data_IF_495499376772
#
_entry.id   IF_495499376772
#
_cell.length_a   1.000
_cell.length_b   1.000
_cell.length_c   1.000
_cell.angle_alpha   90.00
_cell.angle_beta   90.00
_cell.angle_gamma   90.00
#
_symmetry.space_group_name_H-M   'P 1'
#
loop_
_entity.id
_entity.type
_entity.pdbx_description
1 polymer ?
#
# COMPACT_ATOMS: atom_id res chain seq x y z
N UNK A 1 -7.53 -9.73 -9.45
CA UNK A 1 -7.52 -9.27 -8.05
C UNK A 1 -6.90 -8.02 -8.80
N UNK A 2 -7.69 -6.63 -8.30
CA UNK A 2 -7.16 -4.93 -8.32
C UNK A 2 -7.54 -4.10 -7.51
N UNK A 3 -7.03 -3.11 -7.14
CA UNK A 3 -7.51 -2.10 -6.08
C UNK A 3 -9.16 -1.94 -5.84
N UNK A 4 -9.71 -1.34 -4.75
CA UNK A 4 -11.10 -1.55 -5.04
C UNK A 4 -11.70 0.13 -5.88
N UNK A 5 -11.19 0.79 -6.07
CA UNK A 5 -10.99 2.25 -6.79
C UNK A 5 -11.43 1.51 -8.29
N UNK A 6 -9.65 0.80 -9.01
CA UNK A 6 -9.75 0.21 -9.75
C UNK A 6 -10.86 -0.47 -10.19
N UNK A 7 -11.47 -1.67 -9.40
CA UNK A 7 -12.58 -2.36 -9.68
C UNK A 7 -13.87 -1.45 -10.29
N UNK A 8 -14.28 -0.55 -9.19
CA UNK A 8 -15.08 0.20 -9.87
C UNK A 8 -15.20 1.09 -11.13
N UNK A 9 -13.66 1.58 -11.56
CA UNK A 9 -13.65 2.50 -12.73
C UNK A 9 -13.80 1.19 -13.72
N UNK A 10 -13.03 -0.32 -13.42
CA UNK A 10 -14.00 -1.10 -14.59
C UNK A 10 -15.16 -1.40 -14.77
N UNK A 11 -15.62 -1.36 -13.58
CA UNK A 11 -17.10 -1.89 -13.31
C UNK A 11 -18.37 -0.49 -14.55
N UNK A 12 -17.62 0.36 -14.26
CA UNK A 12 -18.27 1.77 -14.65
C UNK A 12 -19.83 1.78 -14.36
N UNK A 13 -20.47 2.19 -15.39
CA UNK A 13 -22.05 1.96 -15.05
C UNK A 13 -22.84 1.23 -14.87
N UNK A 14 -22.20 0.31 -14.54
CA UNK A 14 -22.37 -1.35 -14.47
C UNK A 14 -22.73 -1.63 -13.03
N UNK A 15 -21.87 -0.77 -12.12
CA UNK A 15 -21.44 -0.79 -10.74
C UNK A 15 -23.10 -0.67 -10.03
N UNK A 16 -23.00 -2.10 -9.48
CA UNK A 16 -24.89 -2.08 -8.73
C UNK A 16 -24.15 -1.15 -7.00
N UNK A 17 -25.48 -0.68 -6.55
CA UNK A 17 -25.24 0.48 -5.34
C UNK A 17 -24.20 -0.74 -4.24
N UNK A 18 -24.53 -1.79 -4.08
CA UNK A 18 -23.67 -2.57 -3.29
C UNK A 18 -22.10 -2.89 -3.59
N UNK A 19 -21.58 -2.59 -4.53
CA UNK A 19 -20.50 -2.54 -5.15
C UNK A 19 -20.18 -0.82 -4.79
N UNK A 20 -21.06 -0.15 -5.45
CA UNK A 20 -20.16 1.13 -5.44
C UNK A 20 -19.66 1.79 -3.98
N UNK A 21 -20.80 1.09 -2.63
CA UNK A 21 -20.84 1.14 -1.69
C UNK A 21 -19.77 0.88 -0.92
N UNK A 22 -19.92 0.26 -1.11
CA UNK A 22 -18.75 -1.84 -0.79
C UNK A 22 -17.00 -1.12 -1.05
N UNK A 23 -16.92 -0.87 -2.09
CA UNK A 23 -15.79 -0.78 -2.98
C UNK A 23 -15.06 0.53 -2.27
N UNK A 24 -16.46 1.13 -2.38
CA UNK A 24 -15.62 2.97 -2.76
C UNK A 24 -15.41 3.13 -1.16
N UNK A 25 -15.67 2.18 0.03
CA UNK A 25 -15.21 2.65 1.10
C UNK A 25 -13.38 2.11 1.85
N UNK A 26 -12.81 2.65 0.56
CA UNK A 26 -11.40 1.94 0.77
C UNK A 26 -10.46 2.82 -0.13
N UNK A 27 -10.32 4.33 -0.04
CA UNK A 27 -9.81 5.18 -0.21
C UNK A 27 -8.55 5.13 -0.34
N UNK A 28 -7.52 5.14 -1.81
CA UNK A 28 -6.39 5.03 -2.08
C UNK A 28 -5.13 6.90 -2.12
N UNK A 29 -4.39 6.61 -1.59
CA UNK A 29 -3.36 7.68 -1.65
C UNK A 29 -2.15 7.64 -2.70
N UNK A 30 -2.38 8.28 -3.40
CA UNK A 30 -0.92 8.45 -4.37
C UNK A 30 0.23 9.05 -3.34
N UNK A 31 1.16 7.92 -3.45
CA UNK A 31 2.39 8.19 -2.74
C UNK A 31 4.14 7.93 -3.88
N UNK A 32 4.56 9.19 -4.31
CA UNK A 32 5.84 9.25 -5.51
C UNK A 32 6.80 8.50 -4.55
N UNK A 33 7.37 7.43 -5.61
CA UNK A 33 8.83 6.91 -4.64
C UNK A 33 9.97 7.44 -5.49
N UNK A 34 10.93 8.11 -5.23
CA UNK A 34 12.52 8.46 -5.94
C UNK A 34 13.28 7.59 -4.81
N UNK A 35 13.64 6.53 -6.36
CA UNK A 35 15.17 5.73 -6.14
C UNK A 35 16.24 7.33 -6.41
N UNK A 36 17.30 7.32 -5.26
CA UNK A 36 17.95 8.06 -5.80
C UNK A 36 19.63 8.30 -4.75
N UNK A 37 20.49 8.71 -5.10
CA UNK A 37 22.01 9.21 -4.36
C UNK A 37 22.31 10.22 -3.67
N UNK A 38 21.21 10.68 -3.27
CA UNK A 38 21.27 12.62 -3.06
C UNK A 38 21.56 11.94 -1.36
N UNK A 39 22.35 12.30 -0.71
CA UNK A 39 22.61 12.02 0.77
C UNK A 39 22.02 13.38 1.83
N UNK A 40 21.36 14.69 0.90
CA UNK A 40 21.07 16.09 1.79
C UNK A 40 20.36 15.66 2.18
N UNK A 41 19.03 14.87 2.11
CA UNK A 41 17.87 14.50 2.62
C UNK A 41 17.76 13.54 4.11
N UNK A 42 19.32 12.68 4.19
CA UNK A 42 19.36 12.53 5.45
C UNK A 42 20.31 13.60 6.61
N UNK A 43 20.02 12.58 7.86
CA UNK A 43 20.40 13.72 9.06
C UNK A 43 21.99 14.22 8.77
N UNK A 44 21.90 15.42 9.05
CA UNK A 44 23.35 15.85 8.85
C UNK A 44 24.53 15.21 9.83
N UNK A 45 24.19 14.81 10.95
CA UNK A 45 24.83 13.87 11.79
C UNK A 45 24.73 12.69 10.97
N UNK A 46 25.97 12.18 10.28
CA UNK A 46 26.09 10.55 9.93
C UNK A 46 25.83 9.58 10.57
N UNK A 47 26.41 9.95 12.24
CA UNK A 47 25.56 9.02 13.56
C UNK A 47 24.13 8.97 13.67
N UNK A 48 23.69 9.47 13.33
CA UNK A 48 22.16 9.87 13.67
C UNK A 48 21.10 9.34 11.96
N UNK A 49 22.40 8.60 11.22
CA UNK A 49 21.39 7.85 9.96
C UNK A 49 20.87 6.46 10.19
N UNK A 50 19.72 6.24 10.36
CA UNK A 50 18.50 5.25 10.55
C UNK A 50 18.54 4.42 9.06
N UNK A 51 18.31 3.73 9.32
CA UNK A 51 17.35 2.23 8.04
C UNK A 51 15.98 3.15 7.25
N UNK A 52 15.30 4.02 8.22
CA UNK A 52 14.47 4.82 8.22
C UNK A 52 14.12 6.16 8.38
N UNK A 53 14.51 7.85 7.74
CA UNK A 53 14.64 8.82 8.42
C UNK A 53 13.45 9.60 8.22
N UNK A 54 12.73 10.13 8.83
CA UNK A 54 11.32 10.56 9.18
C UNK A 54 11.92 11.99 8.61
N UNK A 55 10.97 12.84 8.27
CA UNK A 55 11.23 14.53 7.85
C UNK A 55 9.72 14.57 8.42
N UNK A 56 9.82 15.73 9.40
CA UNK A 56 8.52 16.67 9.73
C UNK A 56 8.78 17.80 8.67
N UNK A 57 8.09 18.41 8.09
CA UNK A 57 7.64 19.60 7.18
C UNK A 57 7.29 20.76 8.27
N UNK A 58 7.49 22.02 7.88
CA UNK A 58 7.24 23.01 8.99
C UNK A 58 5.86 23.42 8.93
N UNK A 59 5.64 23.16 7.48
CA UNK A 59 4.10 23.19 7.54
C UNK A 59 3.11 21.86 6.67
N UNK A 60 2.31 21.41 7.05
CA UNK A 60 1.37 20.70 7.29
C UNK A 60 1.31 19.66 5.99
N UNK A 61 2.04 19.29 5.02
CA UNK A 61 1.44 18.92 3.63
C UNK A 61 0.41 17.64 3.32
N UNK A 62 0.03 17.21 4.54
CA UNK A 62 -0.99 16.05 4.26
C UNK A 62 -0.15 14.68 4.16
N UNK A 63 1.13 15.13 3.87
CA UNK A 63 1.66 13.35 3.75
C UNK A 63 3.07 13.21 4.36
N UNK A 64 3.08 12.21 4.36
CA UNK A 64 3.97 12.07 4.77
C UNK A 64 5.47 11.27 4.34
N UNK A 65 6.56 12.04 4.50
CA UNK A 65 8.25 11.92 4.07
C UNK A 65 8.94 11.53 4.98
N UNK A 66 9.15 10.16 4.44
CA UNK A 66 10.69 9.28 4.98
C UNK A 66 11.47 8.95 3.68
N UNK A 67 12.85 8.85 4.28
CA UNK A 67 13.88 8.61 3.30
C UNK A 67 14.46 6.91 3.91
N UNK A 68 14.50 5.92 3.28
CA UNK A 68 14.92 4.97 3.46
C UNK A 68 16.72 4.43 3.34
N UNK A 69 17.32 4.65 3.81
CA UNK A 69 18.91 4.51 3.60
C UNK A 69 18.91 2.68 3.06
N UNK A 70 18.86 2.55 1.75
CA UNK A 70 18.71 1.24 1.20
C UNK A 70 20.28 0.49 1.88
N UNK A 71 21.33 1.05 2.24
CA UNK A 71 22.36 0.32 2.81
C UNK A 71 22.71 0.23 3.90
N UNK A 72 21.77 0.62 5.11
CA UNK A 72 21.50 0.51 6.02
C UNK A 72 20.24 -0.84 6.06
N UNK A 73 19.02 -0.78 5.44
CA UNK A 73 18.31 -1.44 5.57
C UNK A 73 18.39 -2.73 4.80
N UNK A 74 19.08 -2.96 3.45
CA UNK A 74 19.44 -3.86 2.83
C UNK A 74 20.62 -4.38 2.83
N UNK A 75 21.73 -3.90 3.92
CA UNK A 75 22.65 -4.33 4.00
C UNK A 75 23.88 -4.09 2.58
N UNK A 76 23.22 -3.25 1.99
CA UNK A 76 24.33 -2.91 0.44
C UNK A 76 25.82 -2.71 0.95
N UNK A 77 26.57 -3.31 0.64
CA UNK A 77 28.38 -3.49 0.34
C UNK A 77 28.39 -2.48 -0.58
N UNK A 78 28.29 -1.17 -0.68
CA UNK A 78 28.55 -0.08 -2.23
C UNK A 78 28.80 1.22 -1.84
N UNK A 79 30.25 1.61 -2.55
CA UNK A 79 30.50 3.11 -2.28
C UNK A 79 29.81 4.13 -2.26
N UNK A 80 28.35 4.11 -3.11
CA UNK A 80 27.64 5.25 -3.09
C UNK A 80 26.42 4.69 -1.84
N UNK A 81 25.68 5.83 -1.60
CA UNK A 81 24.60 5.55 -0.56
C UNK A 81 23.47 5.43 -1.50
N UNK A 82 22.66 4.52 -0.94
CA UNK A 82 21.04 4.55 -2.12
C UNK A 82 20.16 4.94 -1.36
N UNK A 83 19.28 6.19 -1.41
CA UNK A 83 18.27 6.48 -0.78
C UNK A 83 16.72 5.56 -1.71
N UNK A 84 15.62 5.88 -0.84
CA UNK A 84 14.23 5.90 -1.45
C UNK A 84 13.57 6.43 -0.66
N UNK A 85 13.12 7.72 -1.15
CA UNK A 85 12.48 8.78 -0.54
C UNK A 85 11.07 8.76 -1.08
N UNK A 86 9.68 8.86 0.14
CA UNK A 86 8.21 8.97 -0.13
C UNK A 86 8.62 10.92 -0.53
N UNK A 87 7.55 11.02 -1.71
CA UNK A 87 6.78 12.25 -1.12
C UNK A 87 7.82 13.71 -0.93
N UNK A 88 9.42 13.51 -1.65
CA UNK A 88 10.08 14.26 -1.05
C UNK A 88 10.92 15.01 -2.84
N UNK A 89 10.21 14.86 -3.75
CA UNK A 89 10.63 15.63 -4.85
C UNK A 89 10.84 16.81 -4.87
N UNK A 90 10.59 17.68 -4.40
CA UNK A 90 11.35 18.69 -3.94
C UNK A 90 12.19 19.27 -3.41
N UNK A 91 13.04 18.48 -2.56
CA UNK A 91 14.23 18.12 -1.71
C UNK A 91 14.93 17.08 -2.39
N UNK A 92 15.50 16.89 -3.40
CA UNK A 92 15.89 15.64 -3.80
C UNK A 92 16.61 16.21 -5.31
N UNK A 93 17.74 16.70 -5.30
CA UNK A 93 18.66 16.60 -6.71
C UNK A 93 18.04 16.06 -7.95
N UNK A 94 17.61 16.42 -9.15
CA UNK A 94 16.80 15.48 -9.98
C UNK A 94 17.56 15.27 -10.98
N UNK A 95 18.54 15.26 -10.67
CA UNK A 95 20.02 15.12 -11.47
C UNK A 95 21.05 13.57 -10.82
N UNK A 96 20.30 13.12 -9.23
CA UNK A 96 20.88 12.44 -8.61
C UNK A 96 19.53 11.30 -8.56
N UNK A 97 18.54 11.55 -8.71
CA UNK A 97 17.39 10.27 -9.15
C UNK A 97 17.98 9.09 -10.37
N UNK A 98 17.49 8.29 -10.24
CA UNK A 98 18.03 6.99 -10.71
C UNK A 98 16.19 6.70 -11.16
N UNK A 99 15.53 6.30 -10.39
CA UNK A 99 14.32 6.18 -10.96
C UNK A 99 12.87 6.76 -10.08
N UNK A 100 11.77 7.00 -10.81
CA UNK A 100 10.93 7.62 -10.23
C UNK A 100 9.58 6.22 -10.35
N UNK A 101 8.62 6.23 -9.02
CA UNK A 101 8.07 5.60 -9.08
C UNK A 101 6.70 6.34 -8.68
N UNK A 102 5.08 5.50 -9.45
CA UNK A 102 4.15 6.13 -8.24
C UNK A 102 3.50 4.88 -7.75
N UNK A 103 2.87 4.97 -6.25
CA UNK A 103 2.36 3.69 -5.56
C UNK A 103 0.98 4.45 -5.21
N UNK A 104 0.10 3.50 -5.16
CA UNK A 104 -1.25 3.69 -4.35
C UNK A 104 -1.55 2.92 -3.33
N UNK A 105 -1.48 3.51 -1.78
CA UNK A 105 -1.52 2.85 -0.40
C UNK A 105 -3.22 2.90 0.44
N UNK A 106 -3.95 2.26 0.16
CA UNK A 106 -4.79 2.24 1.06
C UNK A 106 -4.88 3.27 2.39
N UNK A 107 -6.15 4.23 2.28
CA UNK A 107 -5.87 5.00 3.62
C UNK A 107 -6.77 4.48 4.50
N UNK A 108 -6.41 4.08 5.48
CA UNK A 108 -7.25 3.85 6.77
C UNK A 108 -8.35 4.49 7.32
N UNK A 109 -9.34 4.46 7.25
CA UNK A 109 -10.70 5.07 7.89
C UNK A 109 -11.48 4.34 8.68
N UNK A 110 -12.12 5.16 9.47
CA UNK A 110 -12.99 4.77 10.78
C UNK A 110 -13.82 3.52 11.14
N UNK A 111 -14.37 3.37 9.20
CA UNK A 111 -15.20 2.79 8.77
C UNK A 111 -15.08 1.50 8.26
N UNK A 112 -13.71 1.47 8.04
CA UNK A 112 -13.02 0.57 7.04
C UNK A 112 -13.39 -0.99 7.59
N UNK A 113 -13.36 -1.22 9.05
CA UNK A 113 -13.66 -2.37 9.89
C UNK A 113 -15.00 -2.94 9.42
N UNK A 114 -15.88 -1.81 9.38
CA UNK A 114 -17.50 -2.39 9.01
C UNK A 114 -17.57 -2.82 7.69
N UNK A 115 -16.92 -2.26 6.73
CA UNK A 115 -17.31 -2.45 5.40
C UNK A 115 -16.66 -3.79 4.81
N UNK A 116 -15.65 -4.18 5.51
CA UNK A 116 -14.65 -5.18 5.57
C UNK A 116 -15.39 -7.06 6.49
N UNK A 117 -16.20 -6.05 7.57
CA UNK A 117 -16.97 -7.47 7.83
C UNK A 117 -18.23 -8.21 6.56
N UNK A 118 -18.67 -7.28 5.70
CA UNK A 118 -19.54 -7.09 4.67
C UNK A 118 -18.77 -7.86 3.16
N UNK A 119 -17.31 -7.75 3.42
CA UNK A 119 -16.17 -9.10 2.15
C UNK A 119 -17.63 -10.00 1.29
N UNK A 120 -18.27 -10.59 2.44
CA UNK A 120 -19.48 -11.85 2.07
C UNK A 120 -20.18 -11.98 0.90
N UNK A 121 -21.04 -10.19 0.95
CA UNK A 121 -21.85 -9.71 0.00
C UNK A 121 -21.47 -9.59 -1.45
N UNK A 122 -20.19 -9.42 -1.51
CA UNK A 122 -19.26 -8.99 -2.90
C UNK A 122 -18.35 -10.57 -3.36
N UNK A 123 -18.61 -12.24 -2.65
CA UNK A 123 -17.93 -12.82 -3.46
C UNK A 123 -19.21 -13.34 -4.19
N UNK A 124 -18.96 -13.85 -5.61
CA UNK A 124 -19.76 -14.64 -6.26
C UNK A 124 -20.95 -13.30 -6.82
N UNK A 125 -20.97 -11.87 -6.06
CA UNK A 125 -22.13 -11.26 -6.76
C UNK A 125 -22.07 -10.87 -8.60
N UNK A 126 -23.01 -11.19 -8.92
CA UNK A 126 -23.51 -10.97 -10.09
C UNK A 126 -21.91 -12.01 -11.22
N UNK A 127 -21.67 -13.11 -10.53
CA UNK A 127 -20.64 -14.12 -11.08
C UNK A 127 -18.94 -13.61 -11.04
N UNK A 128 -18.79 -11.66 -10.20
CA UNK A 128 -17.89 -11.47 -10.26
C UNK A 128 -17.52 -11.89 -8.74
N UNK A 129 -16.12 -11.74 -8.19
CA UNK A 129 -15.73 -11.91 -6.89
C UNK A 129 -14.49 -10.89 -6.70
N UNK A 130 -14.80 -10.39 -5.47
CA UNK A 130 -13.43 -9.47 -5.35
C UNK A 130 -12.62 -9.62 -4.26
N UNK A 131 -11.27 -9.91 -4.02
CA UNK A 131 -10.22 -10.14 -3.14
C UNK A 131 -9.01 -9.01 -3.23
N UNK A 132 -8.17 -8.89 -2.04
CA UNK A 132 -7.02 -7.93 -2.01
C UNK A 132 -6.65 -7.39 -0.75
N UNK A 133 -5.78 -7.07 -0.55
CA UNK A 133 -5.26 -6.45 0.70
C UNK A 133 -6.34 -5.79 1.59
N UNK A 134 -7.48 -4.76 0.47
CA UNK A 134 -8.20 -3.96 1.28
C UNK A 134 -9.33 -4.60 1.93
N UNK A 135 -9.01 -5.78 1.83
CA UNK A 135 -9.87 -6.75 2.89
C UNK A 135 -9.54 -6.62 4.44
N UNK A 136 -8.33 -6.38 4.25
CA UNK A 136 -7.90 -7.08 5.66
C UNK A 136 -6.52 -5.33 6.19
N UNK A 137 -5.96 -5.61 6.93
CA UNK A 137 -4.98 -4.99 7.27
C UNK A 137 -4.04 -4.31 6.36
N UNK A 138 -3.75 -4.46 4.99
CA UNK A 138 -2.93 -3.71 3.58
C UNK A 138 -2.11 -4.86 3.43
N UNK A 139 -1.66 -5.33 4.18
CA UNK A 139 -0.75 -6.75 3.99
C UNK A 139 -0.57 -7.44 3.24
N UNK A 140 0.15 -8.34 2.25
CA UNK A 140 0.62 -9.42 1.87
C UNK A 140 -0.48 -10.67 2.08
N UNK A 141 -0.46 -10.93 3.31
CA UNK A 141 -0.88 -11.79 3.93
C UNK A 141 -2.61 -11.47 3.81
N UNK A 142 -3.32 -10.11 4.20
CA UNK A 142 -4.37 -9.86 3.98
C UNK A 142 -4.75 -9.67 2.53
N UNK A 143 -4.24 -10.28 1.38
CA UNK A 143 -4.72 -10.38 0.13
C UNK A 143 -4.58 -11.59 -0.25
N UNK A 144 -3.96 -12.84 0.27
CA UNK A 144 -3.57 -14.10 0.21
C UNK A 144 -4.83 -14.51 1.29
N UNK A 145 -5.95 -13.93 2.47
CA UNK A 145 -6.72 -14.21 3.11
C UNK A 145 -8.03 -14.04 2.68
N UNK A 146 -8.24 -12.98 1.72
CA UNK A 146 -9.05 -12.38 1.08
C UNK A 146 -9.50 -13.93 -0.18
N UNK A 147 -8.69 -14.21 -1.01
CA UNK A 147 -8.25 -14.76 -1.68
C UNK A 147 -9.20 -15.92 -1.87
N UNK A 148 -8.62 -16.51 -0.69
CA UNK A 148 -8.45 -17.94 0.44
C UNK A 148 -10.02 -17.72 0.76
N UNK A 149 -10.80 -16.56 1.13
CA UNK A 149 -12.32 -16.60 1.36
C UNK A 149 -13.00 -16.65 0.02
N UNK A 150 -12.50 -16.20 -0.43
CA UNK A 150 -13.34 -16.68 -2.42
C UNK A 150 -13.84 -17.49 -2.69
N UNK A 151 -12.09 -18.66 -2.61
CA UNK A 151 -12.21 -19.44 -3.06
C UNK A 151 -13.11 -20.60 -2.10
N UNK A 152 -13.35 -20.57 -0.82
CA UNK A 152 -13.79 -21.01 0.23
C UNK A 152 -15.18 -21.44 -0.44
N UNK A 153 -15.53 -20.05 -0.67
CA UNK A 153 -16.94 -19.93 -0.62
C UNK A 153 -17.83 -20.61 -2.18
N UNK A 154 -16.63 -20.37 -3.12
CA UNK A 154 -17.18 -20.97 -4.45
C UNK A 154 -16.67 -22.31 -4.34
N UNK A 155 -15.94 -22.82 -3.81
CA UNK A 155 -15.76 -24.32 -3.49
C UNK A 155 -16.82 -25.47 -2.71
N UNK A 156 -17.44 -24.29 -1.82
CA UNK A 156 -18.26 -25.11 -0.95
C UNK A 156 -17.44 -25.71 0.41
N UNK A 157 -15.70 -25.58 0.35
CA UNK A 157 -14.74 -26.42 0.92
C UNK A 157 -14.25 -25.33 1.88
N UNK A 158 -14.00 -26.25 3.24
CA UNK A 158 -14.19 -24.95 4.48
C UNK A 158 -12.91 -24.55 4.26
N UNK A 159 -12.68 -23.32 4.78
CA UNK A 159 -11.62 -22.67 5.03
C UNK A 159 -10.31 -23.45 6.08
N UNK A 160 -9.62 -23.83 4.74
CA UNK A 160 -8.02 -24.15 5.45
C UNK A 160 -7.55 -23.70 6.55
N UNK A 161 -7.67 -23.61 7.58
CA UNK A 161 -6.61 -22.61 8.41
C UNK A 161 -4.92 -22.47 8.26
N UNK A 162 -4.63 -21.96 7.33
CA UNK A 162 -2.73 -22.29 7.87
C UNK A 162 -2.59 -21.99 8.91
N UNK A 163 -2.47 -22.89 9.66
CA UNK A 163 -1.71 -23.24 11.51
C UNK A 163 -0.47 -22.69 11.01
N UNK A 164 -0.22 -21.16 12.13
CA UNK A 164 0.81 -21.13 12.67
C UNK A 164 0.83 -21.87 13.48
N UNK A 165 1.79 -22.89 13.70
CA UNK A 165 2.22 -23.46 14.56
C UNK A 165 3.50 -22.70 15.50
N UNK A 166 3.15 -21.99 16.57
CA UNK A 166 4.32 -21.40 17.35
C UNK A 166 4.76 -22.30 17.89
#
# INVERSE_FOLDING_TARGET
ACHSDQALQILGDTATTTECELLGAFPYEENVTLLHTDTSVLPVCRRAWAAWNYHVPQEDTGKATVTYNMNILQGLSTERTYCVTLNGEDRIDPAKVIRRMVYHHPVFTAQRAEFQRRHGELIDHHGISYCGAYWGNGFHEDGVNSALAVCSQLSGAPRQELGVQG
#
